data_IF_408439849888
#
_entry.id   IF_408439849888
#
_cell.length_a   1.000
_cell.length_b   1.000
_cell.length_c   1.000
_cell.angle_alpha   90.00
_cell.angle_beta   90.00
_cell.angle_gamma   90.00
#
_symmetry.space_group_name_H-M   'P 1'
#
loop_
_entity.id
_entity.type
_entity.pdbx_description
1 polymer ?
#
# COMPACT_ATOMS: atom_id res chain seq x y z
N UNK A 1 -13.62 2.93 17.99
CA UNK A 1 -14.09 1.58 17.39
C UNK A 1 -13.79 1.88 15.52
N UNK A 2 -12.97 1.01 15.33
CA UNK A 2 -12.58 1.29 13.39
C UNK A 2 -13.47 0.80 12.80
N UNK A 3 -14.02 1.77 12.27
CA UNK A 3 -14.77 1.47 11.45
C UNK A 3 -14.74 0.55 10.18
N UNK A 4 -15.45 -0.43 9.78
CA UNK A 4 -15.30 -1.67 8.59
C UNK A 4 -15.06 -0.84 8.22
N UNK A 5 -13.40 -1.13 7.03
CA UNK A 5 -13.14 -0.23 5.82
C UNK A 5 -14.10 -0.39 4.87
N UNK A 6 -14.70 -2.08 4.51
CA UNK A 6 -15.62 -2.28 3.57
C UNK A 6 -17.17 -1.84 3.60
N UNK A 7 -17.70 -0.81 4.46
CA UNK A 7 -18.59 -0.04 4.62
C UNK A 7 -19.30 0.83 3.85
N UNK A 8 -18.75 1.01 2.88
CA UNK A 8 -18.39 1.93 2.10
C UNK A 8 -17.55 2.35 0.43
N UNK A 9 -17.73 3.16 -0.39
CA UNK A 9 -17.36 2.57 -1.90
C UNK A 9 -15.51 2.32 -0.88
N UNK A 10 -14.87 1.48 -1.64
CA UNK A 10 -13.48 1.26 -0.96
C UNK A 10 -12.48 1.81 -1.38
N UNK A 11 -12.24 2.64 -1.26
CA UNK A 11 -10.82 3.78 -1.87
C UNK A 11 -9.49 3.09 -1.40
N UNK A 12 -8.56 3.02 -2.10
CA UNK A 12 -7.26 2.98 -1.82
C UNK A 12 -6.51 4.10 -2.75
N UNK A 13 -5.42 4.36 -1.91
CA UNK A 13 -4.09 5.56 -2.21
C UNK A 13 -2.47 4.89 -2.15
N UNK A 14 -1.88 5.59 -3.26
CA UNK A 14 -0.57 5.28 -3.36
C UNK A 14 0.15 6.57 -3.92
N UNK A 15 1.19 6.20 -3.08
CA UNK A 15 2.06 7.73 -3.82
C UNK A 15 3.44 7.15 -4.08
N UNK A 16 3.53 7.27 -5.47
CA UNK A 16 5.21 6.64 -6.19
C UNK A 16 5.62 8.16 -6.65
N UNK A 17 6.85 7.88 -6.56
CA UNK A 17 7.75 8.64 -8.10
C UNK A 17 6.99 8.97 -8.86
N UNK A 18 6.91 10.30 -9.54
CA UNK A 18 6.38 10.80 -10.24
C UNK A 18 6.69 9.85 -12.05
N UNK A 19 7.98 9.28 -12.16
CA UNK A 19 8.38 8.46 -13.46
C UNK A 19 7.59 7.33 -13.40
N UNK A 20 7.14 6.85 -12.03
CA UNK A 20 6.38 5.31 -12.23
C UNK A 20 4.94 5.59 -12.21
N UNK A 21 4.38 6.39 -11.71
CA UNK A 21 3.05 6.96 -11.95
C UNK A 21 2.27 6.38 -13.33
N UNK A 22 2.86 6.51 -14.38
CA UNK A 22 1.92 5.75 -15.71
C UNK A 22 2.11 4.21 -15.27
N UNK A 23 2.94 3.72 -14.78
CA UNK A 23 2.92 1.92 -14.31
C UNK A 23 2.13 1.86 -12.90
N UNK A 24 1.99 2.65 -12.47
CA UNK A 24 1.63 2.70 -10.92
C UNK A 24 0.94 1.28 -10.59
N UNK A 25 0.05 0.78 -11.36
CA UNK A 25 -0.34 -0.28 -11.53
C UNK A 25 0.32 -1.67 -12.02
N UNK A 26 1.51 -1.89 -12.32
CA UNK A 26 2.00 -2.59 -12.57
C UNK A 26 2.75 -3.46 -11.75
N UNK A 27 3.49 -3.46 -10.19
CA UNK A 27 3.99 -4.17 -9.26
C UNK A 27 5.52 -4.24 -9.61
N UNK A 28 5.97 -3.75 -10.49
CA UNK A 28 7.39 -4.40 -10.96
C UNK A 28 8.14 -4.27 -9.87
N UNK A 29 8.32 -2.90 -8.99
CA UNK A 29 9.36 -2.59 -8.14
C UNK A 29 8.84 -3.53 -6.78
N UNK A 30 7.71 -3.96 -6.56
CA UNK A 30 7.93 -5.40 -5.78
C UNK A 30 7.84 -6.22 -6.24
N UNK A 31 7.97 -6.60 -7.10
CA UNK A 31 8.55 -7.70 -8.26
C UNK A 31 10.28 -7.84 -7.98
N UNK A 32 10.51 -6.75 -8.11
CA UNK A 32 11.84 -7.00 -8.41
C UNK A 32 12.91 -6.91 -7.20
N UNK A 33 12.11 -6.30 -6.05
CA UNK A 33 12.93 -6.37 -4.82
C UNK A 33 12.56 -7.33 -3.52
N UNK A 34 11.27 -7.91 -3.95
CA UNK A 34 10.38 -8.20 -3.16
C UNK A 34 9.58 -7.09 -1.89
N UNK A 35 8.89 -7.35 -1.20
CA UNK A 35 8.71 -6.44 -0.56
C UNK A 35 8.06 -7.07 1.04
N UNK A 36 7.37 -6.58 2.06
CA UNK A 36 6.97 -7.11 3.76
C UNK A 36 5.96 -8.03 3.22
N UNK A 37 5.14 -8.25 1.77
CA UNK A 37 3.87 -9.40 1.87
C UNK A 37 4.23 -10.17 0.57
N UNK A 38 5.28 -9.98 -0.21
CA UNK A 38 5.65 -10.39 -1.23
C UNK A 38 6.80 -11.31 -1.54
N UNK A 39 7.22 -12.38 -1.94
CA UNK A 39 8.76 -12.76 -2.18
C UNK A 39 9.69 -11.83 -3.48
N UNK A 40 10.79 -11.60 -4.08
CA UNK A 40 11.21 -11.63 -5.13
C UNK A 40 10.24 -12.02 -6.21
N UNK A 41 10.44 -11.57 -7.09
CA UNK A 41 9.39 -12.63 -8.65
C UNK A 41 8.14 -12.62 -8.35
N UNK A 42 7.52 -11.73 -7.23
CA UNK A 42 6.01 -11.89 -7.03
C UNK A 42 5.24 -10.45 -7.43
N UNK A 43 4.22 -10.03 -8.34
CA UNK A 43 4.27 -8.67 -8.44
C UNK A 43 3.19 -8.29 -7.28
N UNK A 44 3.14 -7.03 -6.95
CA UNK A 44 2.22 -6.37 -5.80
C UNK A 44 2.45 -5.61 -5.98
N UNK A 45 0.87 -4.29 -5.68
CA UNK A 45 0.85 -3.17 -5.66
C UNK A 45 0.43 -2.80 -4.20
N UNK A 46 1.12 -2.52 -3.51
CA UNK A 46 1.31 -1.92 -2.18
C UNK A 46 0.31 -0.68 -2.20
N UNK A 47 -0.78 -0.68 -1.48
CA UNK A 47 -1.42 1.07 -1.13
C UNK A 47 -1.92 1.10 0.00
N UNK A 48 -2.66 2.26 0.28
CA UNK A 48 -3.13 2.36 1.66
C UNK A 48 -4.60 2.49 1.61
N UNK A 49 -5.64 2.51 2.65
CA UNK A 49 -7.32 3.05 2.46
C UNK A 49 -7.41 4.16 2.41
N UNK A 50 -6.08 5.08 2.93
CA UNK A 50 -6.51 6.67 3.44
C UNK A 50 -5.05 7.33 2.48
N UNK A 51 -5.42 8.47 2.14
CA UNK A 51 -4.10 9.07 1.95
C UNK A 51 -2.78 9.72 3.04
N UNK A 52 -3.17 9.70 3.73
CA UNK A 52 -2.13 10.22 5.07
C UNK A 52 -1.19 8.71 5.42
N UNK A 53 -1.75 7.69 5.53
CA UNK A 53 -1.59 6.39 5.52
C UNK A 53 -0.20 6.02 4.19
N UNK A 54 -0.98 5.98 3.16
CA UNK A 54 -0.27 6.69 2.07
C UNK A 54 0.98 7.22 1.89
N UNK A 55 0.78 8.49 2.49
CA UNK A 55 1.92 9.81 2.52
C UNK A 55 3.34 9.39 3.71
N UNK A 56 2.58 8.64 4.66
CA UNK A 56 3.48 7.94 6.02
C UNK A 56 3.75 6.67 6.00
N UNK A 57 3.73 5.78 4.71
CA UNK A 57 4.58 4.61 4.51
C UNK A 57 5.56 5.11 3.94
N UNK A 58 5.74 6.10 2.84
CA UNK A 58 6.92 6.59 1.97
C UNK A 58 7.63 7.29 2.61
N UNK A 59 7.09 8.58 3.67
CA UNK A 59 8.24 9.13 4.95
C UNK A 59 9.16 8.39 5.62
N UNK A 60 8.32 7.08 6.38
CA UNK A 60 9.30 6.76 7.06
C UNK A 60 10.23 5.71 6.48
N UNK A 61 10.03 5.30 5.27
CA UNK A 61 11.13 4.87 4.50
C UNK A 61 12.13 5.36 3.53
N UNK A 62 12.01 7.11 3.38
CA UNK A 62 12.52 7.90 2.30
C UNK A 62 12.64 9.11 3.21
N UNK A 63 12.07 9.93 4.28
CA UNK A 63 12.39 10.72 4.97
C UNK A 63 11.60 11.85 3.94
N UNK A 64 10.88 13.08 5.08
CA UNK A 64 10.27 13.91 4.99
C UNK A 64 11.05 14.90 3.57
N UNK A 65 12.24 14.58 3.85
CA UNK A 65 13.29 15.68 2.38
C UNK A 65 12.71 14.94 1.01
N UNK A 66 12.80 13.96 1.07
CA UNK A 66 12.74 13.42 -0.15
C UNK A 66 11.25 13.49 -0.75
N UNK A 67 10.39 13.42 -0.12
CA UNK A 67 8.95 13.97 -0.39
C UNK A 67 8.99 15.44 -0.92
N UNK A 68 9.21 16.20 -0.16
CA UNK A 68 10.12 17.45 -0.11
C UNK A 68 10.24 17.77 -1.91
N UNK A 69 11.62 17.13 -2.16
CA UNK A 69 12.62 17.72 -2.90
C UNK A 69 12.48 16.80 -4.38
N UNK A 70 12.11 15.30 -4.20
CA UNK A 70 11.39 14.63 -5.53
C UNK A 70 9.77 14.84 -5.53
N UNK A 71 10.28 14.64 -7.08
CA UNK A 71 8.33 14.79 -7.29
C UNK A 71 7.62 13.51 -7.05
N UNK A 72 6.60 13.41 -6.33
CA UNK A 72 5.77 12.45 -6.30
C UNK A 72 4.12 12.59 -6.99
N UNK A 73 3.59 11.86 -7.25
CA UNK A 73 2.37 11.45 -7.66
C UNK A 73 1.38 10.59 -7.13
N UNK A 74 0.50 11.25 -6.48
CA UNK A 74 -0.94 10.46 -5.25
C UNK A 74 -1.55 9.84 -6.49
N UNK A 75 -1.71 8.83 -6.34
CA UNK A 75 -3.09 8.20 -7.26
C UNK A 75 -3.75 7.41 -6.11
N UNK A 76 -5.65 7.75 -6.63
CA UNK A 76 -6.77 7.17 -5.91
C UNK A 76 -7.44 6.54 -6.66
N UNK A 77 -7.57 5.09 -6.44
CA UNK A 77 -8.47 4.45 -7.00
C UNK A 77 -9.30 3.48 -6.65
N UNK A 78 -10.75 3.42 -6.73
CA UNK A 78 -11.76 2.49 -6.24
C UNK A 78 -11.80 1.04 -6.41
N UNK A 79 -12.26 0.30 -5.32
CA UNK A 79 -13.02 -1.30 -6.12
C UNK A 79 -13.97 -1.14 -6.70
N UNK A 80 -14.58 -2.09 -7.48
CA UNK A 80 -15.30 -1.70 -7.95
C UNK A 80 -16.31 -2.88 -7.44
N UNK A 81 -16.06 -4.13 -6.92
CA UNK A 81 -16.53 -4.89 -6.19
C UNK A 81 -15.52 -5.22 -5.08
N UNK A 82 -16.39 -4.84 -3.23
CA UNK A 82 -15.73 -5.12 -2.36
C UNK A 82 -16.08 -6.96 -2.02
N UNK A 83 -16.79 -7.34 -2.59
CA UNK A 83 -16.53 -8.99 -2.23
C UNK A 83 -15.19 -9.57 -2.39
N UNK A 84 -14.88 -9.12 -3.65
CA UNK A 84 -13.24 -9.15 -4.26
C UNK A 84 -11.86 -8.97 -3.59
N UNK A 85 -12.62 -8.82 -2.40
CA UNK A 85 -11.33 -8.02 -1.12
C UNK A 85 -11.51 -9.21 -0.02
N UNK A 86 -10.17 -9.80 0.11
CA UNK A 86 -9.95 -10.41 1.30
C UNK A 86 -9.43 -9.65 2.60
N UNK A 87 -10.21 -9.58 4.00
CA UNK A 87 -9.51 -8.76 4.47
C UNK A 87 -8.75 -10.40 5.77
N UNK A 88 -7.68 -9.47 6.01
CA UNK A 88 -6.64 -10.27 7.16
C UNK A 88 -7.17 -9.59 8.33
N UNK A 89 -7.47 -9.80 9.53
CA UNK A 89 -7.55 -9.47 10.70
C UNK A 89 -6.34 -10.02 11.61
N UNK A 90 -6.29 -9.43 12.37
CA UNK A 90 -4.80 -9.64 13.40
C UNK A 90 -4.33 -10.98 13.65
N UNK A 91 -5.92 -11.40 14.37
CA UNK A 91 -6.18 -12.89 14.63
C UNK A 91 -5.62 -13.88 13.78
N UNK A 92 -5.58 -13.65 12.41
CA UNK A 92 -5.39 -13.84 11.61
C UNK A 92 -3.62 -14.23 10.99
N UNK A 93 -2.91 -13.31 11.35
CA UNK A 93 -1.55 -13.15 11.19
C UNK A 93 -0.68 -14.65 12.13
N UNK A 94 0.00 -15.26 11.72
CA UNK A 94 0.36 -16.42 12.78
C UNK A 94 1.38 -15.65 13.57
N UNK A 95 1.88 -14.47 13.31
CA UNK A 95 3.04 -13.99 13.92
C UNK A 95 2.79 -12.65 14.20
N UNK A 96 2.25 -11.76 15.11
CA UNK A 96 2.18 -10.61 15.25
C UNK A 96 3.21 -9.27 15.41
N UNK A 97 4.18 -9.85 15.20
CA UNK A 97 5.97 -8.96 14.83
C UNK A 97 5.71 -8.96 13.40
N UNK A 98 4.92 -9.61 12.28
CA UNK A 98 4.83 -9.22 11.35
C UNK A 98 3.90 -8.07 11.12
N UNK A 99 3.01 -7.38 12.03
CA UNK A 99 2.77 -6.16 12.25
C UNK A 99 3.35 -5.00 12.62
N UNK A 100 4.49 -5.15 13.24
CA UNK A 100 5.64 -4.03 13.74
C UNK A 100 6.69 -3.67 12.45
N UNK A 101 7.16 -2.65 13.03
CA UNK A 101 8.19 -2.27 11.93
C UNK A 101 8.94 -2.91 12.41
N UNK A 102 9.79 -3.14 11.06
CA UNK A 102 10.97 -4.20 10.96
C UNK A 102 11.37 -4.85 9.48
N UNK A 103 12.42 -5.81 9.78
CA UNK A 103 12.51 -6.88 8.51
C UNK A 103 11.56 -7.48 8.42
N UNK A 104 11.03 -7.95 6.78
CA UNK A 104 10.18 -8.90 6.56
C UNK A 104 10.65 -9.98 7.07
N UNK A 105 10.02 -11.51 6.96
CA UNK A 105 10.63 -12.92 7.57
C UNK A 105 10.05 -13.75 6.17
N UNK A 106 10.77 -14.62 5.45
CA UNK A 106 10.29 -15.51 4.81
C UNK A 106 9.04 -15.87 4.85
N UNK A 107 8.56 -16.40 5.98
CA UNK A 107 6.95 -16.83 5.92
C UNK A 107 6.15 -15.56 6.02
N UNK A 108 6.46 -14.26 6.54
CA UNK A 108 5.61 -13.09 5.98
C UNK A 108 5.65 -13.05 4.34
N UNK A 109 6.56 -13.38 3.96
CA UNK A 109 6.09 -13.29 2.60
C UNK A 109 5.66 -14.22 1.68
N UNK A 110 5.83 -15.35 2.25
CA UNK A 110 5.15 -16.67 1.91
C UNK A 110 3.54 -16.48 2.28
N UNK A 111 3.56 -16.00 3.12
CA UNK A 111 1.53 -15.94 3.88
C UNK A 111 1.43 -15.03 2.79
N UNK A 112 1.87 -13.58 2.68
CA UNK A 112 0.98 -12.60 1.94
C UNK A 112 0.86 -13.06 0.21
N UNK A 113 1.84 -13.80 0.06
CA UNK A 113 1.88 -13.99 -1.87
C UNK A 113 1.05 -15.39 -2.24
N UNK A 114 0.41 -16.62 -0.94
CA UNK A 114 -0.39 -17.35 -0.79
C UNK A 114 -2.12 -16.46 -0.86
N UNK A 115 -1.87 -15.20 -0.34
CA UNK A 115 -3.31 -14.64 -0.26
C UNK A 115 -3.55 -14.10 -1.77
N UNK A 116 -2.55 -13.36 -2.30
CA UNK A 116 -2.81 -12.82 -3.05
C UNK A 116 -2.39 -13.77 -4.32
N UNK A 117 -2.29 -15.12 -4.53
CA UNK A 117 -2.50 -16.04 -5.06
C UNK A 117 -3.78 -16.43 -5.26
N UNK A 118 -5.17 -15.95 -4.40
CA UNK A 118 -6.33 -16.67 -4.25
C UNK A 118 -7.58 -15.46 -4.55
N UNK A 119 -6.82 -14.22 -4.32
CA UNK A 119 -7.32 -12.51 -4.23
C UNK A 119 -6.96 -11.56 -5.05
N UNK A 120 -7.59 -10.74 -5.79
CA UNK A 120 -6.55 -9.61 -6.54
C UNK A 120 -6.14 -8.61 -5.45
N UNK A 121 -7.64 -8.26 -4.23
CA UNK A 121 -7.06 -7.25 -3.40
C UNK A 121 -7.45 -8.39 -1.90
N UNK A 122 -6.14 -8.16 -1.11
CA UNK A 122 -5.47 -8.24 0.02
C UNK A 122 -5.56 -7.15 1.12
N UNK A 123 -6.65 -6.73 2.09
CA UNK A 123 -6.39 -5.63 3.28
C UNK A 123 -5.93 -6.44 4.28
N UNK A 124 -4.77 -5.41 4.76
CA UNK A 124 -3.75 -5.99 5.94
C UNK A 124 -3.70 -4.44 7.00
N UNK A 125 -3.36 -5.00 7.77
CA UNK A 125 -3.37 -3.49 9.29
C UNK A 125 -1.80 -3.42 8.81
N UNK A 126 -2.16 -1.87 8.58
CA UNK A 126 -0.49 -1.22 8.44
C UNK A 126 0.43 -1.46 9.79
N UNK A 127 1.66 -1.79 9.10
CA UNK A 127 2.35 -1.46 10.37
C UNK A 127 3.04 0.10 10.71
N UNK A 128 2.99 1.04 10.24
CA UNK A 128 3.49 2.55 10.36
C UNK A 128 2.33 3.04 11.08
N UNK A 129 1.21 2.91 10.51
CA UNK A 129 -0.02 3.29 11.28
C UNK A 129 -1.13 2.11 11.96
N UNK A 130 -0.75 1.83 12.96
CA UNK A 130 -1.66 0.20 13.45
C UNK A 130 -2.72 0.36 13.19
N UNK A 131 -3.71 1.08 13.35
CA UNK A 131 -5.15 1.52 13.15
C UNK A 131 -5.75 2.22 12.10
N UNK A 132 -4.89 1.98 11.08
CA UNK A 132 -4.58 2.34 9.35
C UNK A 132 -4.80 0.62 8.68
N UNK A 133 -5.44 0.87 7.67
CA UNK A 133 -5.67 -0.42 6.56
C UNK A 133 -4.46 -0.24 5.27
N UNK A 134 -3.87 -1.16 5.24
CA UNK A 134 -3.27 -1.60 3.42
C UNK A 134 -4.04 -2.76 2.67
N UNK A 135 -4.26 -1.83 1.22
CA UNK A 135 -4.56 -2.63 0.20
C UNK A 135 -3.40 -3.30 -0.47
N UNK A 136 -3.23 -4.58 -0.33
CA UNK A 136 -1.87 -5.24 -1.29
C UNK A 136 -3.04 -5.50 -2.63
N UNK A 137 -2.91 -5.21 -3.90
CA UNK A 137 -3.27 -5.55 -5.38
C UNK A 137 -2.48 -6.39 -5.79
N UNK A 138 -2.90 -7.39 -6.50
CA UNK A 138 -2.22 -8.35 -7.31
C UNK A 138 -2.80 -8.27 -8.65
N UNK A 139 -1.79 -7.48 -9.43
CA UNK A 139 -1.87 -6.35 -10.53
C UNK A 139 -2.82 -7.70 -11.76
N UNK A 140 -1.95 -8.74 -11.78
CA UNK A 140 -3.40 -9.96 -12.95
C UNK A 140 -4.57 -10.49 -12.59
N UNK A 141 -4.87 -10.65 -11.48
CA UNK A 141 -5.85 -10.53 -10.85
C UNK A 141 -7.23 -9.13 -11.25
N UNK A 142 -6.58 -8.36 -10.49
CA UNK A 142 -7.09 -7.27 -10.32
C UNK A 142 -7.62 -6.08 -11.54
N UNK A 143 -6.82 -6.75 -13.08
CA UNK A 143 -7.00 -5.42 -14.33
C UNK A 143 -8.28 -4.91 -14.34
N UNK A 144 -9.63 -5.64 -14.53
CA UNK A 144 -11.20 -4.66 -14.67
C UNK A 144 -11.69 -4.64 -13.16
N UNK A 145 -11.01 -5.11 -11.77
CA UNK A 145 -11.90 -4.64 -11.04
C UNK A 145 -11.25 -3.16 -9.95
N UNK A 146 -10.85 -2.54 -10.58
CA UNK A 146 -10.99 -0.94 -10.01
C UNK A 146 -10.90 0.01 -11.21
N UNK A 147 -10.74 1.37 -10.66
CA UNK A 147 -10.82 2.33 -11.52
C UNK A 147 -10.53 3.10 -11.15
N UNK A 148 -9.51 4.24 -11.58
CA UNK A 148 -8.67 5.33 -11.20
C UNK A 148 -9.48 6.43 -10.72
N UNK A 149 -9.58 7.43 -9.78
CA UNK A 149 -10.58 8.07 -9.21
C UNK A 149 -9.69 9.74 -9.61
N UNK A 150 -8.37 9.44 -9.11
CA UNK A 150 -7.39 10.87 -9.19
C UNK A 150 -6.23 10.50 -9.37
N UNK A 151 -5.15 10.75 -10.43
CA UNK A 151 -3.84 10.60 -10.34
C UNK A 151 -3.51 12.19 -10.51
N UNK A 152 -2.77 12.60 -9.77
CA UNK A 152 -2.13 14.07 -9.24
C UNK A 152 -0.91 14.55 -8.97
N UNK A 153 -0.40 15.41 -9.11
CA UNK A 153 1.11 15.76 -8.51
C UNK A 153 1.46 16.03 -7.04
N UNK A 154 1.62 15.36 -6.17
CA UNK A 154 1.80 15.46 -4.56
C UNK A 154 2.80 16.41 -4.53
N UNK A 155 2.38 17.56 -3.38
CA UNK A 155 2.98 18.37 -2.90
C UNK A 155 3.19 18.23 -1.34
N UNK A 156 4.40 18.37 -0.41
CA UNK A 156 4.64 18.35 0.88
C UNK A 156 4.38 19.59 1.48
N UNK A 157 3.29 19.95 2.56
CA UNK A 157 3.21 20.78 2.95
C UNK A 157 5.07 21.05 3.95
N UNK A 158 5.37 22.51 3.66
CA UNK A 158 6.80 22.61 4.19
C UNK A 158 7.49 22.81 5.46
N UNK A 159 6.02 22.35 6.33
CA UNK A 159 5.96 22.87 7.57
C UNK A 159 6.57 21.12 8.29
N UNK A 160 6.38 20.40 7.31
CA UNK A 160 7.09 18.71 7.35
C UNK A 160 8.20 18.58 7.30
N UNK A 161 9.03 19.31 6.31
CA UNK A 161 10.45 18.78 6.27
C UNK A 161 11.13 20.88 6.69
N UNK A 162 11.17 21.43 8.25
CA UNK A 162 11.24 22.64 8.50
C UNK A 162 12.76 22.95 8.28
N UNK A 163 13.58 24.34 7.98
CA UNK A 163 14.44 24.67 8.07
C UNK A 163 15.15 24.31 8.92
N UNK A 164 16.62 23.68 8.83
CA UNK A 164 17.77 23.62 10.32
C UNK A 164 17.71 24.77 11.22
N UNK A 165 17.46 24.54 12.46
CA UNK A 165 17.96 25.47 13.39
C UNK A 165 19.52 25.82 13.84
#
# INVERSE_FOLDING_TARGET
>A
MVTDPLAQDLHFWRLDHSRHAPAWNSGIGAEACGGRWNPKGFQVVYASLDAATAILEVAVHKGFQTLDCVAHTLTAARVKDTSKVHKVERKDVPNLNWLRPGTPSRSQQAFGAKLLEQHPFVLIPSCVSPYSWNLLMNPLLAADLYEVVLQERFALDGRLNPPLQ
#
